data_IF_184636802340
#
_entry.id   IF_184636802340
#
_cell.length_a   1.000
_cell.length_b   1.000
_cell.length_c   1.000
_cell.angle_alpha   90.00
_cell.angle_beta   90.00
_cell.angle_gamma   90.00
#
_symmetry.space_group_name_H-M   'P 1'
#
loop_
_entity.id
_entity.type
_entity.pdbx_description
1 polymer ?
#
# COMPACT_ATOMS: atom_id res chain seq x y z
N UNK A 1 -7.59 29.53 -4.08
CA UNK A 1 -7.59 28.09 -4.65
C UNK A 1 -6.86 27.16 -4.68
N UNK A 2 -7.51 26.25 -4.80
CA UNK A 2 -7.17 24.78 -4.57
C UNK A 2 -5.83 24.58 -4.85
N UNK A 3 -4.82 24.14 -4.64
CA UNK A 3 -3.76 24.04 -4.87
C UNK A 3 -3.37 22.33 -5.33
N UNK A 4 -3.40 22.10 -6.69
CA UNK A 4 -3.02 20.43 -7.19
C UNK A 4 -1.69 19.97 -7.41
N UNK A 5 -0.56 20.92 -7.31
CA UNK A 5 0.27 20.83 -8.27
C UNK A 5 1.38 19.71 -7.61
N UNK A 6 1.29 19.44 -6.26
CA UNK A 6 2.05 18.50 -5.32
C UNK A 6 1.19 16.93 -6.06
N UNK A 7 0.43 16.86 -6.40
CA UNK A 7 -0.79 15.56 -6.92
C UNK A 7 -0.33 15.82 -8.30
N UNK A 8 -0.60 16.43 -9.04
CA UNK A 8 -0.01 16.32 -10.39
C UNK A 8 1.46 15.88 -10.93
N UNK A 9 2.15 16.81 -10.31
CA UNK A 9 3.52 16.30 -10.40
C UNK A 9 4.23 14.86 -9.65
N UNK A 10 3.83 13.72 -8.83
CA UNK A 10 3.51 13.10 -8.17
C UNK A 10 3.03 11.74 -9.01
N UNK A 11 1.68 12.14 -9.78
CA UNK A 11 1.22 11.26 -10.53
C UNK A 11 2.68 11.22 -11.88
N UNK A 12 2.67 11.96 -12.53
CA UNK A 12 4.00 12.19 -13.40
C UNK A 12 4.42 11.71 -13.55
N UNK A 13 5.83 11.61 -12.51
CA UNK A 13 6.69 11.15 -11.43
C UNK A 13 6.19 9.33 -11.68
N UNK A 14 5.59 9.33 -11.06
CA UNK A 14 4.70 8.07 -10.56
C UNK A 14 4.51 7.01 -11.71
N UNK A 15 4.58 7.64 -12.78
CA UNK A 15 4.66 7.32 -14.72
C UNK A 15 5.95 6.96 -14.91
N UNK A 16 6.77 7.52 -14.79
CA UNK A 16 8.30 6.53 -14.29
C UNK A 16 8.28 4.92 -14.15
N UNK A 17 7.15 4.61 -13.14
CA UNK A 17 7.71 3.09 -13.09
C UNK A 17 7.45 2.34 -14.16
N UNK A 18 6.09 2.37 -14.76
CA UNK A 18 5.90 1.42 -16.28
C UNK A 18 6.97 1.37 -16.21
N UNK A 19 8.27 2.04 -17.36
CA UNK A 19 9.09 1.57 -18.37
C UNK A 19 10.29 0.71 -17.06
N UNK A 20 10.29 1.04 -15.70
CA UNK A 20 11.44 0.38 -15.47
C UNK A 20 10.89 -1.12 -15.00
N UNK A 21 9.60 -0.94 -14.37
CA UNK A 21 8.85 -2.44 -14.25
C UNK A 21 9.12 -3.55 -15.71
N UNK A 22 8.94 -2.81 -16.75
CA UNK A 22 9.33 -3.58 -17.85
C UNK A 22 10.53 -4.17 -18.17
N UNK A 23 11.31 -3.54 -17.66
CA UNK A 23 12.81 -3.71 -17.89
C UNK A 23 13.15 -4.73 -16.85
N UNK A 24 12.50 -4.72 -16.56
CA UNK A 24 12.81 -5.81 -14.91
C UNK A 24 12.16 -6.98 -15.18
N UNK A 25 10.75 -6.78 -15.64
CA UNK A 25 10.90 -8.47 -16.21
C UNK A 25 11.09 -8.84 -17.14
N UNK A 26 11.54 -7.71 -18.19
CA UNK A 26 11.71 -8.84 -19.27
C UNK A 26 13.55 -9.17 -19.71
N UNK A 27 13.89 -9.13 -18.60
CA UNK A 27 15.64 -9.70 -18.28
C UNK A 27 15.27 -10.47 -17.01
N UNK A 28 15.31 -11.58 -17.65
CA UNK A 28 15.73 -13.02 -16.68
C UNK A 28 16.81 -12.45 -15.44
N UNK A 29 18.08 -12.19 -15.64
CA UNK A 29 18.98 -11.73 -14.75
C UNK A 29 18.42 -10.74 -13.96
N UNK A 30 17.80 -9.53 -14.44
CA UNK A 30 17.38 -8.69 -13.56
C UNK A 30 15.99 -9.33 -12.97
N UNK A 31 15.43 -10.00 -13.01
CA UNK A 31 14.24 -10.83 -12.64
C UNK A 31 15.16 -11.56 -11.44
N UNK A 32 16.11 -11.71 -10.95
CA UNK A 32 16.65 -12.93 -9.88
C UNK A 32 16.41 -11.95 -8.60
N UNK A 33 16.37 -13.05 -7.64
CA UNK A 33 15.30 -11.95 -6.04
C UNK A 33 16.22 -10.72 -5.57
N UNK A 34 17.74 -11.47 -5.53
CA UNK A 34 19.00 -10.09 -4.61
C UNK A 34 19.06 -9.28 -5.89
N UNK A 35 18.48 -9.20 -7.16
CA UNK A 35 19.02 -8.06 -8.11
C UNK A 35 17.69 -7.06 -8.35
N UNK A 36 16.25 -7.62 -8.12
CA UNK A 36 15.30 -7.11 -7.89
C UNK A 36 15.38 -6.52 -6.42
N UNK A 37 15.67 -6.86 -5.22
CA UNK A 37 16.18 -6.11 -4.00
C UNK A 37 17.04 -4.69 -4.03
N UNK A 38 18.02 -5.20 -5.06
CA UNK A 38 19.06 -3.96 -5.00
C UNK A 38 18.27 -3.01 -5.68
N UNK A 39 17.95 -3.23 -7.03
CA UNK A 39 17.34 -2.27 -8.08
C UNK A 39 15.78 -1.90 -7.11
N UNK A 40 15.22 -2.42 -6.54
CA UNK A 40 14.09 -1.66 -5.69
C UNK A 40 14.50 -0.73 -4.88
N UNK A 41 15.11 -1.21 -4.19
CA UNK A 41 15.64 -0.12 -2.95
C UNK A 41 16.90 1.03 -3.69
N UNK A 42 17.31 1.02 -4.73
CA UNK A 42 17.68 1.86 -5.25
C UNK A 42 17.18 3.31 -5.80
N UNK A 43 16.11 2.36 -6.87
CA UNK A 43 14.81 3.53 -7.28
C UNK A 43 14.28 4.11 -6.30
N UNK A 44 13.78 2.96 -4.96
CA UNK A 44 13.22 4.02 -4.09
C UNK A 44 13.96 5.20 -3.97
N UNK A 45 15.47 4.67 -3.51
CA UNK A 45 16.02 6.15 -2.87
C UNK A 45 16.56 7.25 -4.22
N UNK A 46 16.17 7.13 -5.35
CA UNK A 46 16.18 7.66 -6.16
C UNK A 46 15.00 8.59 -6.78
N UNK A 47 13.81 8.12 -6.51
CA UNK A 47 12.75 8.47 -6.94
C UNK A 47 12.83 9.46 -5.46
N UNK A 48 12.96 9.36 -3.95
CA UNK A 48 12.85 10.04 -2.69
C UNK A 48 13.47 11.54 -3.11
N UNK A 49 14.85 10.80 -3.90
CA UNK A 49 15.46 12.33 -4.56
C UNK A 49 14.90 13.37 -5.49
N UNK A 50 14.11 12.99 -6.42
CA UNK A 50 13.69 13.49 -7.32
C UNK A 50 12.41 13.82 -6.72
N UNK A 51 11.43 13.36 -6.03
CA UNK A 51 11.03 14.27 -5.18
C UNK A 51 11.06 15.16 -4.15
N UNK A 52 12.27 15.31 -3.32
CA UNK A 52 13.00 15.79 -2.79
C UNK A 52 13.64 17.42 -3.48
N UNK A 53 13.63 17.06 -5.01
CA UNK A 53 14.41 18.10 -5.70
C UNK A 53 13.55 18.82 -6.24
N UNK A 54 12.16 18.36 -7.14
CA UNK A 54 10.91 18.53 -7.36
C UNK A 54 10.03 19.40 -6.67
N UNK A 55 9.69 18.51 -5.59
CA UNK A 55 8.57 18.95 -4.62
C UNK A 55 9.12 19.17 -3.59
N UNK A 56 10.23 20.75 -3.39
CA UNK A 56 10.17 20.93 -1.85
C UNK A 56 8.67 21.71 -1.01
N UNK A 57 8.62 21.19 -0.03
CA UNK A 57 7.42 21.04 0.74
C UNK A 57 7.30 22.80 1.15
N UNK A 58 6.42 23.18 -0.27
CA UNK A 58 6.13 24.73 -0.39
C UNK A 58 4.73 25.24 1.10
N UNK A 59 5.50 25.59 1.94
CA UNK A 59 4.86 25.85 3.53
C UNK A 59 4.74 24.97 4.21
N UNK A 60 5.31 24.12 4.43
CA UNK A 60 5.97 22.97 5.72
C UNK A 60 6.67 24.03 6.90
N UNK A 61 6.30 25.65 6.71
CA UNK A 61 6.82 25.92 8.23
C UNK A 61 6.97 25.07 9.21
N UNK A 62 7.83 24.91 10.18
CA UNK A 62 8.10 24.18 11.62
C UNK A 62 7.32 24.90 12.21
N UNK A 63 5.92 24.34 12.21
CA UNK A 63 4.92 25.09 13.17
C UNK A 63 4.36 24.06 14.05
N UNK A 64 4.34 24.20 15.49
CA UNK A 64 3.96 23.66 16.54
C UNK A 64 2.45 22.47 15.99
N UNK A 65 2.63 21.17 16.33
CA UNK A 65 1.37 20.34 15.58
C UNK A 65 1.50 19.83 14.16
N UNK A 66 2.29 20.81 12.91
CA UNK A 66 2.35 20.13 12.42
C UNK A 66 3.63 19.31 11.59
N UNK A 67 4.39 18.32 12.47
CA UNK A 67 5.53 18.23 12.92
C UNK A 67 4.93 16.52 11.97
N UNK A 68 5.99 15.93 10.76
CA UNK A 68 5.97 14.70 10.44
C UNK A 68 4.96 14.93 9.39
N UNK A 69 3.60 16.07 8.82
CA UNK A 69 3.84 15.91 7.56
C UNK A 69 4.37 16.02 6.50
N UNK A 70 5.85 16.76 6.49
CA UNK A 70 6.68 16.23 5.57
C UNK A 70 7.06 14.88 4.99
N UNK A 71 7.41 14.18 6.30
CA UNK A 71 7.84 13.02 5.96
C UNK A 71 6.38 12.32 5.19
N UNK A 72 5.40 12.88 5.50
CA UNK A 72 3.76 11.68 5.38
C UNK A 72 3.77 12.34 4.10
N UNK A 73 4.11 13.45 3.63
CA UNK A 73 4.16 13.81 1.96
C UNK A 73 5.15 12.96 1.10
N UNK A 74 5.99 13.62 1.64
CA UNK A 74 7.06 12.40 0.50
C UNK A 74 7.08 10.68 0.41
N UNK A 75 6.52 10.56 1.61
CA UNK A 75 6.45 8.99 1.56
C UNK A 75 5.18 8.34 0.59
N UNK A 76 4.26 9.64 0.62
CA UNK A 76 2.49 9.33 -0.12
C UNK A 76 3.29 9.53 -1.03
N UNK A 77 4.19 10.05 -2.07
CA UNK A 77 4.90 10.48 -3.24
C UNK A 77 5.21 8.95 -3.81
N UNK A 78 6.07 8.76 -2.43
CA UNK A 78 6.80 7.25 -3.05
C UNK A 78 5.86 6.00 -3.33
N UNK A 79 4.78 6.33 -2.58
CA UNK A 79 3.95 4.60 -2.52
C UNK A 79 3.13 5.33 -3.77
N UNK A 80 2.97 6.13 -4.27
CA UNK A 80 1.86 6.66 -5.26
C UNK A 80 3.24 6.01 -6.30
N UNK A 81 4.28 6.11 -6.54
CA UNK A 81 4.73 5.43 -7.08
C UNK A 81 5.08 4.10 -7.56
N UNK A 82 5.18 3.33 -6.03
CA UNK A 82 5.14 2.19 -5.59
C UNK A 82 3.38 1.36 -6.40
N UNK A 83 2.72 2.60 -6.03
CA UNK A 83 1.47 1.53 -6.86
C UNK A 83 1.38 1.80 -8.10
N UNK A 84 1.66 2.30 -8.77
CA UNK A 84 1.96 2.54 -10.23
C UNK A 84 3.00 0.78 -11.04
N UNK A 85 4.24 1.20 -10.26
CA UNK A 85 4.42 -0.26 -9.94
C UNK A 85 3.73 -1.34 -10.08
N UNK A 86 2.81 -2.03 -9.19
CA UNK A 86 1.73 -2.98 -8.56
C UNK A 86 0.95 -2.97 -9.81
N UNK A 87 0.89 -1.76 -9.98
CA UNK A 87 -0.72 -1.58 -11.25
C UNK A 87 -0.20 -2.29 -12.90
N UNK A 88 1.58 -1.84 -13.30
CA UNK A 88 1.94 -2.39 -14.10
C UNK A 88 2.50 -3.71 -13.73
N UNK A 89 2.67 -4.42 -13.04
CA UNK A 89 2.97 -6.17 -12.11
C UNK A 89 1.48 -6.61 -12.94
N UNK A 90 0.58 -6.16 -12.30
CA UNK A 90 -0.32 -6.94 -12.54
C UNK A 90 -0.67 -7.23 -13.92
N UNK A 91 -0.91 -5.55 -14.55
CA UNK A 91 -1.07 -5.64 -16.03
C UNK A 91 -0.74 -7.10 -16.98
N UNK A 92 0.89 -6.93 -16.46
CA UNK A 92 1.74 -8.03 -16.97
C UNK A 92 1.47 -8.71 -16.71
N UNK A 93 1.25 -9.69 -15.42
CA UNK A 93 0.89 -10.53 -15.21
C UNK A 93 -0.26 -11.58 -15.94
N UNK A 94 -1.84 -10.69 -15.84
CA UNK A 94 -2.60 -10.86 -16.72
C UNK A 94 -2.82 -11.07 -18.12
N UNK A 95 -1.57 -10.18 -18.51
CA UNK A 95 -1.34 -9.91 -20.33
C UNK A 95 -2.45 -8.49 -20.75
N UNK A 96 -2.75 -7.78 -20.17
CA UNK A 96 -4.35 -6.52 -19.88
C UNK A 96 -3.31 -5.08 -20.36
N UNK A 97 -3.80 -4.35 -20.84
CA UNK A 97 -3.40 -2.95 -21.68
C UNK A 97 -2.20 -3.43 -22.71
N UNK A 98 -1.94 -4.09 -22.94
CA UNK A 98 -1.69 -4.65 -24.28
C UNK A 98 0.11 -4.73 -23.98
N UNK A 99 0.03 -5.06 -22.29
CA UNK A 99 0.95 -5.53 -21.46
C UNK A 99 1.61 -7.09 -22.15
N UNK A 100 2.79 -7.62 -22.50
CA UNK A 100 3.14 -8.48 -22.55
C UNK A 100 3.45 -9.35 -21.23
N UNK A 101 2.42 -10.92 -21.52
CA UNK A 101 2.42 -11.32 -20.36
C UNK A 101 3.74 -12.20 -19.95
N UNK A 102 4.53 -12.05 -18.75
CA UNK A 102 5.67 -12.00 -18.22
C UNK A 102 5.56 -12.40 -16.57
N UNK A 103 5.64 -14.02 -16.22
CA UNK A 103 5.35 -13.42 -14.82
C UNK A 103 7.17 -13.93 -14.06
N UNK A 104 8.07 -13.46 -14.87
CA UNK A 104 9.40 -13.82 -14.01
C UNK A 104 9.36 -13.06 -12.63
N UNK A 105 8.93 -11.88 -12.37
CA UNK A 105 8.62 -11.14 -11.34
C UNK A 105 8.13 -12.03 -9.86
N UNK A 106 6.80 -12.91 -10.60
CA UNK A 106 6.17 -13.66 -9.46
C UNK A 106 6.98 -15.16 -9.59
N UNK A 107 7.54 -15.57 -10.53
CA UNK A 107 8.37 -17.26 -10.34
C UNK A 107 9.40 -16.69 -9.55
N UNK A 108 10.63 -15.82 -9.65
CA UNK A 108 11.64 -15.69 -8.98
C UNK A 108 11.56 -14.78 -7.50
N UNK A 109 10.60 -13.57 -7.79
CA UNK A 109 10.67 -12.40 -6.92
C UNK A 109 10.15 -12.94 -5.84
N UNK A 110 8.49 -12.72 -6.23
CA UNK A 110 7.42 -12.66 -5.19
C UNK A 110 6.76 -13.68 -5.64
N UNK A 111 6.55 -15.04 -5.01
CA UNK A 111 5.70 -15.72 -5.54
C UNK A 111 3.92 -15.78 -4.86
N UNK A 112 4.18 -15.49 -3.50
CA UNK A 112 3.26 -15.75 -2.75
C UNK A 112 1.68 -14.18 -3.15
N UNK A 113 2.68 -13.47 -4.01
CA UNK A 113 1.80 -12.43 -4.67
C UNK A 113 0.84 -12.96 -5.78
N UNK A 114 1.12 -14.48 -6.30
CA UNK A 114 0.38 -15.02 -7.47
C UNK A 114 -0.75 -15.68 -6.73
N UNK A 115 -1.04 -15.66 -5.81
CA UNK A 115 -2.37 -16.09 -4.99
C UNK A 115 -3.18 -15.22 -5.10
N UNK A 116 -4.40 -15.65 -5.02
CA UNK A 116 -6.07 -14.87 -5.01
C UNK A 116 -5.81 -13.74 -3.96
N UNK A 117 -5.30 -13.86 -2.83
CA UNK A 117 -5.31 -12.76 -2.12
C UNK A 117 -4.21 -11.58 -2.34
N UNK A 118 -3.20 -12.46 -2.76
CA UNK A 118 -1.79 -11.47 -3.17
C UNK A 118 -1.83 -10.39 -4.40
N UNK A 119 -2.90 -10.95 -5.46
CA UNK A 119 -3.48 -10.77 -6.49
C UNK A 119 -4.78 -9.28 -6.12
N UNK A 120 -5.25 -9.59 -5.16
CA UNK A 120 -6.40 -8.53 -4.37
C UNK A 120 -5.62 -7.49 -4.27
N UNK A 121 -4.56 -7.96 -2.89
CA UNK A 121 -3.79 -6.80 -2.51
C UNK A 121 -2.74 -5.56 -3.38
N UNK A 122 -2.56 -6.61 -4.41
CA UNK A 122 -1.53 -5.63 -5.72
C UNK A 122 -3.01 -4.65 -5.70
N UNK A 123 -4.31 -4.93 -6.58
CA UNK A 123 -5.23 -4.15 -6.94
C UNK A 123 -5.99 -3.23 -6.21
N UNK A 124 -6.07 -3.41 -5.06
CA UNK A 124 -5.89 -2.65 -3.45
C UNK A 124 -5.00 -0.98 -3.86
N UNK A 125 -3.79 -1.70 -3.91
CA UNK A 125 -2.84 -0.73 -3.55
C UNK A 125 -2.66 0.01 -5.06
N UNK A 126 -2.81 0.02 -5.97
CA UNK A 126 -3.03 0.16 -7.32
C UNK A 126 -4.34 1.12 -7.77
N UNK A 127 -5.02 1.05 -6.77
CA UNK A 127 -6.66 1.55 -7.23
C UNK A 127 -6.51 2.66 -5.72
N UNK A 128 -6.94 1.77 -4.23
CA UNK A 128 -7.75 2.37 -3.58
C UNK A 128 -6.60 3.11 -2.74
N UNK A 129 -5.26 2.55 -2.83
CA UNK A 129 -4.27 3.54 -2.17
C UNK A 129 -3.36 4.37 -2.32
N UNK A 130 -3.50 4.30 -4.01
CA UNK A 130 -3.40 5.81 -4.58
C UNK A 130 -4.14 7.07 -4.79
N UNK A 131 -5.65 6.06 -4.79
CA UNK A 131 -6.18 7.69 -4.66
C UNK A 131 -6.09 8.22 -3.09
N UNK A 132 -5.84 7.66 -2.25
CA UNK A 132 -5.66 8.01 -0.60
C UNK A 132 -4.10 9.13 -0.96
N UNK A 133 -3.36 8.20 -1.52
CA UNK A 133 -2.37 9.13 -1.30
C UNK A 133 -2.41 10.48 -2.53
N UNK A 134 -2.99 10.18 -3.28
CA UNK A 134 -3.22 11.36 -3.70
C UNK A 134 -4.46 12.65 -2.77
N UNK A 135 -5.12 12.32 -2.19
CA UNK A 135 -6.35 12.51 -1.11
C UNK A 135 -5.27 13.70 0.01
N UNK A 136 -4.06 12.53 1.03
CA UNK A 136 -3.27 13.12 2.02
C UNK A 136 -2.26 14.17 1.30
N UNK A 137 -1.52 13.98 0.10
CA UNK A 137 -0.60 14.72 -0.88
C UNK A 137 -1.46 16.59 -1.13
N UNK A 138 -2.72 16.35 -1.55
CA UNK A 138 -3.84 17.56 -1.88
C UNK A 138 -4.38 17.74 -0.47
N UNK A 139 -4.42 17.07 0.76
CA UNK A 139 -4.81 17.93 1.95
C UNK A 139 -3.41 18.62 2.57
N UNK A 140 -2.31 17.99 2.53
CA UNK A 140 -0.95 19.18 2.84
C UNK A 140 -0.83 20.12 1.82
N UNK A 141 -1.05 20.25 0.91
CA UNK A 141 -0.54 20.74 -0.17
C UNK A 141 -1.78 21.97 0.23
N UNK A 142 -3.12 21.95 0.67
CA UNK A 142 -3.84 22.91 0.82
C UNK A 142 -3.85 23.07 2.36
N UNK A 143 -2.74 22.72 3.30
CA UNK A 143 -2.66 23.11 4.35
C UNK A 143 -4.60 22.26 5.41
N UNK A 144 -5.39 21.27 4.91
CA UNK A 144 -6.17 20.64 5.81
C UNK A 144 -5.63 19.46 6.37
N UNK A 145 -5.98 19.22 7.26
CA UNK A 145 -5.61 18.06 8.04
C UNK A 145 -5.59 16.86 7.01
N UNK A 146 -4.59 16.25 6.99
CA UNK A 146 -5.17 14.68 6.61
C UNK A 146 -4.92 13.50 6.93
N UNK A 147 -5.20 14.08 8.83
CA UNK A 147 -5.23 12.31 10.00
C UNK A 147 -6.13 11.43 9.64
N UNK A 148 -7.23 11.94 9.04
CA UNK A 148 -8.16 10.84 9.15
C UNK A 148 -7.92 9.77 7.90
N UNK A 149 -7.38 10.51 6.45
CA UNK A 149 -7.04 9.78 5.57
C UNK A 149 -5.71 8.91 5.69
N UNK A 150 -4.92 9.20 6.26
CA UNK A 150 -3.34 8.40 6.72
C UNK A 150 -3.90 7.78 7.96
N UNK A 151 -4.30 7.66 8.48
CA UNK A 151 -4.47 6.76 9.97
C UNK A 151 -5.18 5.70 9.25
N UNK A 152 -6.41 5.93 8.32
CA UNK A 152 -7.25 5.00 7.50
C UNK A 152 -6.05 4.16 6.31
N UNK A 153 -5.03 4.65 5.77
CA UNK A 153 -4.25 4.66 4.85
C UNK A 153 -3.59 3.19 5.58
N UNK A 154 -2.91 3.88 6.78
CA UNK A 154 -1.76 3.30 7.08
C UNK A 154 -2.38 2.24 7.87
N UNK A 155 -3.60 1.86 8.58
CA UNK A 155 -4.23 0.73 9.14
C UNK A 155 -4.56 -0.36 8.07
N UNK A 156 -4.99 0.44 6.75
CA UNK A 156 -5.42 -0.55 5.51
C UNK A 156 -3.91 -1.21 4.91
N UNK A 157 -2.79 -0.73 5.10
CA UNK A 157 -1.70 -1.45 4.82
C UNK A 157 -1.20 -2.17 5.74
N UNK A 158 -1.03 -1.47 7.06
CA UNK A 158 -0.69 -2.62 8.11
C UNK A 158 -1.47 -3.98 7.87
N UNK A 159 -2.67 -4.22 7.54
CA UNK A 159 -3.79 -5.46 7.43
C UNK A 159 -3.26 -6.12 6.47
N UNK A 160 -3.63 -5.69 5.14
CA UNK A 160 -2.75 -6.15 3.96
C UNK A 160 -1.14 -6.98 3.93
N UNK A 161 -0.31 -6.00 4.45
CA UNK A 161 0.90 -6.53 4.80
C UNK A 161 1.27 -7.84 5.49
N UNK A 162 0.55 -7.30 7.11
CA UNK A 162 0.50 -8.26 7.76
C UNK A 162 -0.44 -9.62 7.51
N UNK A 163 -1.86 -9.89 6.71
CA UNK A 163 -1.46 -10.99 5.82
C UNK A 163 -1.00 -11.47 4.93
N UNK A 164 -0.10 -10.98 4.10
CA UNK A 164 0.49 -11.00 2.86
C UNK A 164 1.36 -11.95 3.75
N UNK A 165 2.73 -11.04 4.52
CA UNK A 165 3.45 -11.74 5.00
C UNK A 165 3.25 -12.90 6.06
N UNK A 166 2.51 -12.95 6.90
CA UNK A 166 2.22 -13.80 7.86
C UNK A 166 1.92 -15.40 7.02
N UNK A 167 1.15 -14.56 5.72
CA UNK A 167 0.46 -16.07 5.05
C UNK A 167 2.17 -16.71 4.02
N UNK A 168 3.03 -15.37 3.91
CA UNK A 168 3.83 -16.29 3.18
C UNK A 168 5.09 -17.24 4.11
N UNK A 169 4.82 -16.29 5.39
CA UNK A 169 5.76 -17.17 6.03
C UNK A 169 5.05 -18.74 7.31
N UNK A 170 3.99 -18.76 7.14
CA UNK A 170 3.04 -19.96 7.28
C UNK A 170 2.34 -20.98 6.09
N UNK A 171 2.71 -20.46 5.18
CA UNK A 171 2.14 -21.62 4.29
C UNK A 171 2.67 -22.16 3.36
N UNK A 172 2.67 -22.56 2.01
CA UNK A 172 3.60 -22.98 1.06
C UNK A 172 4.90 -22.59 0.62
N UNK A 173 5.31 -21.19 1.16
CA UNK A 173 6.44 -20.74 0.45
C UNK A 173 7.01 -20.67 2.16
N UNK A 174 6.65 -21.18 3.07
CA UNK A 174 7.80 -20.87 3.88
C UNK A 174 9.08 -21.86 4.14
N UNK A 175 9.07 -22.53 3.34
CA UNK A 175 10.24 -23.16 3.55
C UNK A 175 11.62 -22.75 2.68
N UNK A 176 11.03 -21.66 2.18
CA UNK A 176 12.11 -20.49 0.98
C UNK A 176 11.20 -19.52 0.85
N UNK A 177 11.95 -18.41 1.80
CA UNK A 177 11.63 -16.60 1.23
C UNK A 177 12.62 -15.66 0.53
N UNK A 178 12.18 -15.62 -0.86
CA UNK A 178 13.29 -14.88 -1.73
C UNK A 178 13.66 -13.97 -0.83
N UNK A 179 15.16 -13.33 -1.49
CA UNK A 179 15.41 -12.04 -0.52
C UNK A 179 14.72 -10.64 -0.62
N UNK A 180 13.98 -10.36 -1.95
CA UNK A 180 12.66 -9.69 -2.10
C UNK A 180 12.01 -9.34 -1.32
N UNK A 181 11.48 -10.19 -0.62
CA UNK A 181 10.55 -10.15 0.94
C UNK A 181 10.86 -8.72 1.80
N UNK A 182 12.29 -8.81 1.72
CA UNK A 182 13.09 -7.37 2.49
C UNK A 182 12.35 -6.31 2.05
N UNK A 183 11.96 -5.88 1.22
CA UNK A 183 11.56 -4.83 0.41
C UNK A 183 10.15 -4.63 1.23
N UNK A 184 9.44 -5.31 1.57
CA UNK A 184 7.87 -5.47 2.34
C UNK A 184 8.21 -4.40 3.91
N UNK A 185 9.72 -4.70 4.38
CA UNK A 185 9.92 -3.89 5.64
C UNK A 185 9.77 -2.72 5.30
N UNK A 186 9.77 -1.70 4.33
CA UNK A 186 9.78 -0.61 4.12
C UNK A 186 8.10 -0.03 4.27
N UNK A 187 7.75 -0.89 3.68
CA UNK A 187 5.55 -0.84 4.05
C UNK A 187 5.13 -1.56 5.36
N UNK A 188 6.04 -1.99 5.60
CA UNK A 188 5.31 -2.29 7.44
C UNK A 188 6.08 -0.50 8.29
N UNK A 189 7.22 -1.36 8.74
CA UNK A 189 7.72 0.23 9.10
C UNK A 189 7.23 1.73 9.00
N UNK A 190 7.56 1.85 7.98
CA UNK A 190 6.69 3.56 7.97
C UNK A 190 5.42 3.90 8.10
N UNK A 191 4.43 2.59 7.12
CA UNK A 191 2.58 2.74 7.71
C UNK A 191 2.72 2.32 9.86
N UNK A 192 3.28 1.73 10.36
CA UNK A 192 3.10 1.53 11.45
C UNK A 192 3.66 3.04 12.23
N UNK A 193 4.34 3.05 12.03
CA UNK A 193 4.77 5.17 12.42
C UNK A 193 4.23 5.93 12.36
N UNK A 194 3.38 6.41 10.47
CA UNK A 194 2.31 6.96 10.16
C UNK A 194 1.13 6.87 11.79
N UNK A 195 0.62 6.12 11.53
CA UNK A 195 -0.19 5.26 12.36
C UNK A 195 -0.27 5.54 14.03
N UNK A 196 1.04 5.33 14.30
CA UNK A 196 1.09 5.71 16.01
C UNK A 196 1.69 7.15 16.13
N UNK A 197 2.03 7.82 14.99
CA UNK A 197 2.00 8.92 15.11
C UNK A 197 1.69 9.93 15.30
N UNK A 198 -0.08 9.68 13.99
CA UNK A 198 -1.11 10.69 13.79
C UNK A 198 -2.29 10.51 14.56
N UNK A 199 -2.08 8.91 15.13
CA UNK A 199 -2.84 8.33 16.84
C UNK A 199 -3.26 9.30 17.88
N UNK A 200 -1.67 9.26 18.21
CA UNK A 200 -0.98 9.94 19.36
C UNK A 200 -1.03 11.46 19.49
N UNK A 201 -1.25 11.82 18.49
CA UNK A 201 -1.47 13.49 18.20
C UNK A 201 -2.55 14.24 18.85
N UNK A 202 -2.94 15.00 19.64
CA UNK A 202 -3.96 15.58 20.13
C UNK A 202 -4.69 16.62 18.56
N UNK A 203 -5.97 16.28 18.79
CA UNK A 203 -7.04 16.97 17.97
C UNK A 203 -6.79 18.19 17.76
N UNK A 204 -6.42 18.72 16.50
CA UNK A 204 -6.42 20.45 16.54
C UNK A 204 -7.49 20.68 16.50
N UNK A 205 -8.57 20.09 15.51
CA UNK A 205 -9.64 20.45 15.95
C UNK A 205 -11.40 19.29 16.86
N UNK A 206 -12.06 20.29 17.21
CA UNK A 206 -13.08 19.10 17.77
C UNK A 206 -14.50 19.62 16.92
N UNK A 207 -14.17 18.08 15.83
CA UNK A 207 -14.98 18.26 14.97
C UNK A 207 -16.52 18.42 15.47
N UNK A 208 -17.14 19.50 15.14
CA UNK A 208 -19.00 20.08 15.86
C UNK A 208 -19.59 18.57 14.61
N UNK A 209 -20.33 18.11 15.84
CA UNK A 209 -21.54 17.12 15.64
C UNK A 209 -21.62 17.21 14.02
N UNK A 210 -21.46 16.41 13.06
CA UNK A 210 -21.72 16.67 11.67
C UNK A 210 -22.96 15.46 12.18
N UNK A 211 -24.45 16.53 12.50
CA UNK A 211 -26.02 15.87 12.69
C UNK A 211 -26.26 15.10 10.98
N UNK A 212 -25.67 15.57 10.20
CA UNK A 212 -25.71 14.64 8.50
C UNK A 212 -25.98 13.34 8.62
N UNK A 213 -27.07 12.44 8.53
CA UNK A 213 -27.45 11.16 9.04
C UNK A 213 -26.86 10.38 7.80
N UNK A 214 -26.44 10.83 6.73
CA UNK A 214 -25.33 9.71 5.34
C UNK A 214 -24.54 9.60 5.91
N UNK A 215 -23.58 10.37 6.36
CA UNK A 215 -21.92 9.66 6.97
C UNK A 215 -22.21 8.36 7.90
N UNK A 216 -23.24 8.85 8.45
CA UNK A 216 -23.23 8.05 10.08
C UNK A 216 -24.08 6.40 9.43
N UNK A 217 -24.42 6.67 8.56
CA UNK A 217 -25.47 5.18 7.94
C UNK A 217 -23.89 4.76 7.08
N UNK A 218 -23.41 5.39 6.40
CA UNK A 218 -22.20 5.45 6.09
C UNK A 218 -20.80 4.21 6.90
N UNK A 219 -20.84 4.90 7.61
CA UNK A 219 -19.78 4.88 8.74
C UNK A 219 -20.17 3.05 9.59
N UNK A 220 -21.38 2.71 9.37
CA UNK A 220 -21.76 1.50 9.97
C UNK A 220 -21.94 0.30 9.15
N UNK A 221 -22.13 0.91 8.11
CA UNK A 221 -22.31 -0.29 6.58
C UNK A 221 -20.81 -0.49 6.61
N UNK A 222 -19.63 0.09 7.20
CA UNK A 222 -18.17 0.13 6.97
C UNK A 222 -18.01 -0.99 8.23
N UNK A 223 -18.23 -0.37 9.60
CA UNK A 223 -17.87 -1.08 10.46
C UNK A 223 -18.43 -2.38 10.32
N UNK A 224 -20.01 -2.69 9.86
CA UNK A 224 -20.33 -4.28 9.54
C UNK A 224 -19.61 -4.93 8.64
N UNK A 225 -19.66 -4.51 7.88
CA UNK A 225 -18.00 -4.82 6.93
C UNK A 225 -17.47 -5.34 7.14
N UNK A 226 -16.58 -4.83 7.87
CA UNK A 226 -15.14 -5.04 8.81
C UNK A 226 -15.31 -5.91 9.67
N UNK A 227 -16.07 -6.25 10.45
CA UNK A 227 -16.44 -7.23 11.18
C UNK A 227 -16.95 -8.25 10.83
N UNK A 228 -18.15 -8.69 9.67
CA UNK A 228 -17.71 -9.59 8.69
C UNK A 228 -16.90 -10.26 8.28
N UNK A 229 -16.32 -9.58 7.78
CA UNK A 229 -14.84 -9.41 6.61
C UNK A 229 -13.73 -9.90 7.83
N UNK A 230 -13.58 -9.26 8.97
CA UNK A 230 -12.75 -10.44 10.01
C UNK A 230 -13.07 -11.47 10.38
N UNK A 231 -14.57 -11.92 10.78
CA UNK A 231 -15.14 -13.14 11.12
C UNK A 231 -14.64 -14.14 9.85
N UNK A 232 -14.80 -13.77 8.73
CA UNK A 232 -14.58 -14.58 7.53
C UNK A 232 -12.99 -14.79 7.38
N UNK A 233 -11.85 -14.25 7.61
CA UNK A 233 -10.83 -14.08 7.87
C UNK A 233 -10.15 -14.79 8.93
N UNK A 234 -10.74 -15.04 10.13
CA UNK A 234 -10.44 -15.39 11.04
C UNK A 234 -10.92 -16.95 10.95
N UNK A 235 -11.92 -17.81 10.59
CA UNK A 235 -12.54 -19.05 10.17
C UNK A 235 -11.40 -19.27 8.83
N UNK A 236 -11.14 -18.39 8.28
CA UNK A 236 -10.58 -19.04 6.86
C UNK A 236 -8.78 -19.06 7.77
N UNK A 237 -8.54 -18.42 8.51
CA UNK A 237 -6.94 -18.47 9.25
C UNK A 237 -6.98 -20.22 9.64
N UNK A 238 -8.17 -20.05 10.66
CA UNK A 238 -8.39 -21.13 11.26
C UNK A 238 -8.58 -22.85 10.46
N UNK A 239 -9.01 -22.62 9.58
CA UNK A 239 -8.69 -23.54 8.53
C UNK A 239 -7.45 -23.96 7.92
N UNK A 240 -6.89 -23.11 7.64
CA UNK A 240 -5.61 -23.19 7.50
C UNK A 240 -4.76 -24.06 8.52
N UNK A 241 -5.15 -23.98 9.86
CA UNK A 241 -4.19 -24.60 10.81
C UNK A 241 -4.99 -25.84 11.37
N UNK A 242 -5.79 -26.75 10.40
CA UNK A 242 -6.47 -27.76 10.40
C UNK A 242 -7.33 -27.77 11.23
N UNK A 243 -7.78 -26.55 12.28
CA UNK A 243 -8.93 -26.63 12.95
C UNK A 243 -10.29 -27.46 12.91
N UNK A 244 -10.35 -28.14 13.95
CA UNK A 244 -11.86 -29.25 14.20
C UNK A 244 -13.04 -28.53 14.56
N UNK A 245 -12.85 -27.05 14.09
CA UNK A 245 -14.06 -26.74 14.16
C UNK A 245 -14.91 -26.46 12.60
N UNK A 246 -16.67 -26.61 12.82
CA UNK A 246 -16.85 -27.41 11.75
C UNK A 246 -17.72 -26.47 10.75
N UNK A 247 -17.24 -24.81 10.98
CA UNK A 247 -17.15 -24.27 9.94
C UNK A 247 -16.26 -24.06 9.40
N UNK A 248 -14.75 -24.18 9.81
CA UNK A 248 -13.84 -24.93 8.99
C UNK A 248 -13.44 -25.68 8.50
N UNK A 249 -13.92 -26.97 8.72
CA UNK A 249 -14.00 -27.87 8.18
C UNK A 249 -15.24 -27.35 6.67
N UNK A 250 -16.14 -26.87 6.87
CA UNK A 250 -16.92 -27.36 5.84
C UNK A 250 -16.31 -25.64 4.56
N UNK A 251 -15.19 -25.24 4.97
CA UNK A 251 -15.14 -23.68 4.51
C UNK A 251 -13.65 -24.67 3.47
N UNK A 252 -13.09 -25.82 4.15
CA UNK A 252 -11.85 -26.40 3.41
C UNK A 252 -12.24 -27.79 2.81
N UNK A 253 -13.47 -28.63 2.97
CA UNK A 253 -13.76 -29.39 1.74
C UNK A 253 -14.53 -29.05 0.71
N UNK A 254 -14.92 -28.08 0.45
CA UNK A 254 -15.53 -27.08 -0.76
C UNK A 254 -14.76 -25.87 -1.51
#
# INVERSE_FOLDING_TARGET
MANFIGVIMSCLISVSAIPLVIVITDHDILSQPINMMIIGFGFLASVVMVFYLVLPPKGIKKQLGKEGRGVLYYTCCVFMWASVADFTLQSRQLGIFGFASNNAYFDHGEPYLQTPFGIGVQYWNAVINFILYANIIYKIDNHIDPRFTAIYWAGGILTSQFCVLFGAYTGSYAAYLPPSVAMNVVFVVYPFWVFFHFINKPRAEKIPPTNDSKYRVLDVVLVVSLLIASFFMAIRGLGGFDSPFPLTQHYVTK
#
